data_IF_547733956079
#
_entry.id   IF_547733956079
#
_cell.length_a   1.000
_cell.length_b   1.000
_cell.length_c   1.000
_cell.angle_alpha   90.00
_cell.angle_beta   90.00
_cell.angle_gamma   90.00
#
_symmetry.space_group_name_H-M   'P 1'
#
loop_
_entity.id
_entity.type
_entity.pdbx_description
1 polymer ?
#
# COMPACT_ATOMS: atom_id res chain seq x y z
N UNK A 1 5.54 43.39 25.72
CA UNK A 1 6.37 42.94 24.60
C UNK A 1 5.88 41.12 24.48
N UNK A 2 4.35 41.00 23.36
CA UNK A 2 3.77 40.17 23.35
C UNK A 2 3.82 40.10 21.83
N UNK A 3 4.53 39.00 21.52
CA UNK A 3 4.91 38.69 20.31
C UNK A 3 3.93 38.16 19.10
N UNK A 4 2.93 38.86 18.37
CA UNK A 4 1.54 37.76 18.17
C UNK A 4 2.45 37.34 16.90
N UNK A 5 2.16 35.49 17.47
CA UNK A 5 3.02 35.17 16.02
C UNK A 5 1.74 34.84 14.85
N UNK A 6 2.36 35.04 13.89
CA UNK A 6 1.34 35.01 12.77
C UNK A 6 1.18 33.86 12.26
N UNK A 7 0.60 32.74 12.36
CA UNK A 7 0.14 31.55 11.52
C UNK A 7 -0.21 31.44 10.34
N UNK A 8 1.23 31.29 9.25
CA UNK A 8 0.84 31.31 8.45
C UNK A 8 -0.07 29.82 7.84
N UNK A 9 -1.20 29.81 6.71
CA UNK A 9 -2.00 28.45 6.65
C UNK A 9 -0.88 27.53 6.20
N UNK A 10 -0.94 26.30 6.76
CA UNK A 10 0.39 25.35 6.15
C UNK A 10 -0.71 24.48 5.39
N UNK A 11 -0.99 24.36 4.04
CA UNK A 11 -1.32 23.23 3.18
C UNK A 11 -1.48 22.28 3.64
N UNK A 12 -2.55 21.56 4.23
CA UNK A 12 -3.06 20.68 4.72
C UNK A 12 -3.31 19.31 3.83
N UNK A 13 -3.04 18.36 3.25
CA UNK A 13 -3.57 17.65 2.39
C UNK A 13 -4.88 16.95 2.82
N UNK A 14 -5.65 17.46 2.14
CA UNK A 14 -6.96 17.40 2.69
C UNK A 14 -7.25 15.95 2.69
N UNK A 15 -6.97 15.30 3.67
CA UNK A 15 -7.72 13.80 3.67
C UNK A 15 -9.09 13.82 3.95
N UNK A 16 -9.53 13.84 2.31
CA UNK A 16 -11.34 13.55 2.17
C UNK A 16 -11.92 12.52 2.94
N UNK A 17 -12.06 12.67 4.02
CA UNK A 17 -12.68 11.75 4.84
C UNK A 17 -14.08 11.75 4.62
N UNK A 18 -14.20 10.82 3.83
CA UNK A 18 -15.98 10.37 3.71
C UNK A 18 -16.67 10.70 4.81
N UNK A 19 -17.66 10.72 4.97
CA UNK A 19 -18.72 11.09 6.29
C UNK A 19 -19.29 9.84 6.64
N UNK A 20 -18.63 8.60 6.51
CA UNK A 20 -18.64 6.99 7.00
C UNK A 20 -18.26 6.75 8.67
N UNK A 21 -18.14 8.11 9.38
CA UNK A 21 -17.56 7.77 10.72
C UNK A 21 -18.38 6.41 11.13
N UNK A 22 -17.50 5.16 11.54
CA UNK A 22 -18.02 4.00 11.74
C UNK A 22 -17.86 2.50 10.92
N UNK A 23 -18.60 2.88 9.56
CA UNK A 23 -18.14 1.74 8.93
C UNK A 23 -17.04 2.48 7.77
N UNK A 24 -16.40 1.43 6.82
CA UNK A 24 -15.87 1.01 5.81
C UNK A 24 -17.00 1.78 4.63
N UNK A 25 -16.14 2.68 3.72
CA UNK A 25 -16.65 2.97 2.23
C UNK A 25 -17.26 2.37 1.95
N UNK A 26 -16.59 0.84 1.33
CA UNK A 26 -16.95 -0.30 1.21
C UNK A 26 -16.56 -1.15 1.33
N UNK A 27 -17.32 -2.85 0.78
CA UNK A 27 -17.03 -4.20 0.90
C UNK A 27 -15.63 -4.51 0.54
N UNK A 28 -14.56 -5.39 1.30
CA UNK A 28 -13.67 -5.74 1.04
C UNK A 28 -13.73 -6.32 -0.57
N UNK A 29 -14.50 -6.90 -1.03
CA UNK A 29 -14.22 -7.66 -2.52
C UNK A 29 -15.04 -6.97 -3.36
N UNK A 30 -15.49 -5.42 -3.25
CA UNK A 30 -15.95 -4.29 -3.77
C UNK A 30 -15.06 -3.77 -4.81
N UNK A 31 -13.49 -4.36 -4.62
CA UNK A 31 -12.66 -4.55 -5.86
C UNK A 31 -12.98 -4.78 -7.05
N UNK A 32 -13.51 -6.19 -7.22
CA UNK A 32 -14.40 -6.69 -8.55
C UNK A 32 -15.35 -5.92 -9.34
N UNK A 33 -15.91 -4.62 -8.85
CA UNK A 33 -17.03 -3.95 -9.41
C UNK A 33 -16.27 -2.94 -10.07
N UNK A 34 -14.76 -2.76 -9.51
CA UNK A 34 -13.92 -1.51 -10.33
C UNK A 34 -13.04 -2.20 -10.87
N UNK A 35 -13.01 -3.43 -11.40
CA UNK A 35 -12.15 -4.36 -11.82
C UNK A 35 -11.18 -3.68 -13.33
N UNK A 36 -11.75 -2.89 -14.16
CA UNK A 36 -11.23 -1.77 -15.15
C UNK A 36 -11.05 -0.48 -14.80
N UNK A 37 -11.07 -0.24 -13.29
CA UNK A 37 -9.86 1.22 -13.03
C UNK A 37 -8.68 0.55 -12.59
N UNK A 38 -7.74 1.70 -12.75
CA UNK A 38 -6.04 1.45 -12.48
C UNK A 38 -5.91 1.19 -11.00
N UNK A 39 -6.87 1.50 -10.28
CA UNK A 39 -6.68 0.82 -8.99
C UNK A 39 -6.99 -0.89 -8.28
N UNK A 40 -8.06 -0.92 -9.08
CA UNK A 40 -8.00 -3.15 -9.34
C UNK A 40 -6.48 -3.59 -10.03
N UNK A 41 -6.01 -3.04 -10.92
CA UNK A 41 -4.60 -3.37 -11.71
C UNK A 41 -3.60 -3.18 -10.80
N UNK A 42 -3.76 -2.27 -10.03
CA UNK A 42 -2.36 -1.81 -9.10
C UNK A 42 -2.39 -2.71 -7.69
N UNK A 43 -3.85 -3.01 -7.48
CA UNK A 43 -3.82 -3.92 -6.63
C UNK A 43 -3.62 -5.50 -6.72
N UNK A 44 -3.54 -5.97 -7.96
CA UNK A 44 -2.98 -7.35 -7.94
C UNK A 44 -1.38 -7.08 -8.65
N UNK A 45 -0.87 -6.48 -9.72
CA UNK A 45 0.56 -6.35 -10.09
C UNK A 45 1.38 -5.61 -9.03
N UNK A 46 0.95 -4.79 -7.95
CA UNK A 46 1.82 -4.29 -7.20
C UNK A 46 1.01 -4.03 -5.93
N UNK A 47 0.34 -4.53 -5.12
CA UNK A 47 -0.01 -4.39 -3.71
C UNK A 47 0.86 -3.75 -2.48
N UNK A 48 1.94 -3.78 -2.94
CA UNK A 48 3.39 -3.47 -1.77
C UNK A 48 3.02 -2.09 -1.94
N UNK A 49 2.63 -1.80 -3.64
CA UNK A 49 3.30 -0.23 -3.87
C UNK A 49 2.01 0.79 -3.58
N UNK A 50 1.20 -0.05 -4.19
CA UNK A 50 -0.71 0.51 -3.43
C UNK A 50 -0.56 1.16 -1.74
N UNK A 51 0.18 -0.39 -1.06
CA UNK A 51 0.14 -0.17 0.37
C UNK A 51 1.03 1.03 1.05
N UNK A 52 1.81 1.40 0.06
CA UNK A 52 2.99 2.13 0.22
C UNK A 52 2.64 3.99 0.22
N UNK A 53 1.48 4.02 -0.96
CA UNK A 53 0.62 5.10 -1.09
C UNK A 53 -0.23 5.43 0.07
N UNK A 54 -1.01 4.20 0.13
CA UNK A 54 -1.89 4.24 1.74
C UNK A 54 -1.47 4.92 2.62
N UNK A 55 -0.11 4.31 2.96
CA UNK A 55 0.63 4.69 4.40
C UNK A 55 1.14 6.09 4.13
N UNK A 56 1.60 6.40 2.86
CA UNK A 56 2.00 7.65 2.61
C UNK A 56 1.05 8.79 2.59
N UNK A 57 -0.31 8.86 2.47
CA UNK A 57 -1.49 9.54 2.89
C UNK A 57 -1.67 9.28 4.05
N UNK A 58 -1.70 8.34 4.62
CA UNK A 58 -2.59 8.17 6.11
C UNK A 58 -1.78 8.66 7.00
N UNK A 59 -0.37 8.96 6.85
CA UNK A 59 1.11 9.61 7.46
C UNK A 59 1.45 8.28 8.55
N UNK A 60 1.79 7.69 7.54
CA UNK A 60 2.67 6.20 8.42
C UNK A 60 4.08 6.05 7.87
N UNK A 61 5.00 5.69 8.75
CA UNK A 61 6.17 4.92 8.29
C UNK A 61 6.44 3.36 7.95
N UNK A 62 7.37 3.31 7.56
CA UNK A 62 7.94 1.84 6.76
C UNK A 62 7.44 0.65 8.22
N UNK A 63 7.18 0.81 9.25
CA UNK A 63 6.48 0.05 10.19
C UNK A 63 5.25 0.18 10.84
N UNK A 64 4.47 0.97 9.52
CA UNK A 64 3.09 1.52 10.06
C UNK A 64 2.68 2.16 11.52
N UNK A 65 3.87 2.85 12.07
CA UNK A 65 3.36 3.50 13.26
C UNK A 65 2.99 5.31 12.53
N UNK A 66 2.37 6.16 13.10
CA UNK A 66 2.52 7.77 13.07
C UNK A 66 3.82 8.24 13.07
N UNK A 67 3.74 8.89 11.77
CA UNK A 67 5.20 10.02 11.78
C UNK A 67 4.89 11.47 11.10
N UNK A 68 5.73 12.03 10.70
CA UNK A 68 6.05 13.10 10.69
C UNK A 68 5.43 13.45 9.52
N UNK A 69 4.59 14.68 8.63
CA UNK A 69 4.75 14.35 7.03
C UNK A 69 5.60 14.34 6.27
N UNK A 70 7.02 14.90 6.45
CA UNK A 70 8.11 14.54 6.03
C UNK A 70 8.72 13.31 5.68
N UNK A 71 8.63 12.81 6.56
CA UNK A 71 8.88 10.87 6.75
C UNK A 71 7.79 10.11 5.89
N UNK A 72 6.64 10.78 6.01
CA UNK A 72 5.28 9.87 5.43
C UNK A 72 4.92 9.87 3.72
N UNK A 73 5.70 11.75 3.33
CA UNK A 73 5.70 11.70 2.49
C UNK A 73 7.22 10.58 1.33
N UNK A 74 7.88 10.20 1.93
CA UNK A 74 9.00 9.32 1.85
C UNK A 74 8.86 7.87 2.14
N UNK A 75 7.63 7.52 2.57
CA UNK A 75 7.12 5.81 3.10
C UNK A 75 6.97 5.65 1.74
N UNK A 76 6.42 5.64 0.87
CA UNK A 76 6.17 5.24 -0.57
C UNK A 76 7.52 4.80 -1.10
N UNK A 77 8.39 5.80 -1.39
CA UNK A 77 9.75 5.49 -2.13
C UNK A 77 10.63 4.24 -1.36
N UNK A 78 10.65 4.66 0.12
CA UNK A 78 11.08 3.23 0.79
C UNK A 78 10.34 2.11 0.38
N UNK A 79 9.17 1.71 0.88
CA UNK A 79 8.66 0.75 0.80
C UNK A 79 8.85 -0.03 -0.95
N UNK A 80 8.83 1.16 -1.79
CA UNK A 80 8.68 0.60 -3.25
C UNK A 80 10.75 0.61 -3.45
N UNK A 81 11.68 0.56 -2.77
CA UNK A 81 12.65 0.69 -3.02
C UNK A 81 13.02 -0.85 -1.99
N UNK A 82 12.36 -1.08 -0.97
CA UNK A 82 12.44 -2.41 -0.17
C UNK A 82 11.80 -3.70 -1.30
N UNK A 83 10.50 -3.42 -1.92
CA UNK A 83 10.14 -4.14 -2.99
C UNK A 83 11.04 -4.44 -4.30
N UNK A 84 11.63 -3.55 -4.41
CA UNK A 84 12.37 -3.68 -5.65
C UNK A 84 13.91 -4.03 -5.86
N UNK A 85 14.64 -4.02 -4.31
CA UNK A 85 15.48 -4.80 -4.10
C UNK A 85 15.62 -6.13 -3.70
N UNK A 86 14.29 -6.46 -3.10
CA UNK A 86 14.18 -7.98 -3.34
C UNK A 86 13.39 -9.04 -4.45
N UNK A 87 12.80 -7.60 -5.39
CA UNK A 87 12.64 -8.75 -6.65
C UNK A 87 14.13 -8.69 -7.43
N UNK A 88 15.05 -7.32 -7.45
CA UNK A 88 16.50 -7.64 -7.84
C UNK A 88 17.46 -9.15 -7.47
N UNK A 89 16.94 -8.82 -5.97
CA UNK A 89 18.07 -10.25 -5.56
C UNK A 89 17.74 -11.21 -5.66
N UNK A 90 16.28 -11.60 -5.63
CA UNK A 90 15.59 -12.89 -6.42
C UNK A 90 15.91 -13.36 -7.69
N UNK A 91 15.82 -12.16 -8.61
CA UNK A 91 16.39 -12.51 -10.08
C UNK A 91 18.08 -12.75 -10.40
N UNK A 92 18.52 -12.00 -9.59
CA UNK A 92 20.08 -12.06 -9.26
C UNK A 92 20.14 -13.94 -8.67
N UNK A 93 19.56 -14.23 -7.60
CA UNK A 93 19.92 -15.69 -7.17
C UNK A 93 19.57 -16.27 -8.48
N UNK A 94 18.48 -16.37 -8.99
CA UNK A 94 17.84 -17.16 -10.38
C UNK A 94 18.36 -17.22 -11.12
N UNK A 95 19.39 -16.38 -11.72
CA UNK A 95 20.51 -16.46 -12.75
C UNK A 95 21.77 -17.20 -12.32
N UNK A 96 21.98 -16.68 -11.27
CA UNK A 96 23.37 -17.02 -10.71
C UNK A 96 23.25 -18.76 -9.95
N UNK A 97 22.39 -19.16 -10.15
CA UNK A 97 22.45 -20.79 -9.17
C UNK A 97 21.64 -21.34 -9.49
N UNK A 98 22.03 -22.99 -10.53
CA UNK A 98 21.08 -24.25 -11.05
C UNK A 98 20.38 -24.48 -10.50
N UNK A 99 19.06 -24.47 -11.19
CA UNK A 99 18.13 -25.31 -10.85
C UNK A 99 17.83 -26.73 -10.84
N UNK A 100 17.08 -27.52 -10.59
CA UNK A 100 16.66 -28.78 -10.67
C UNK A 100 15.06 -28.75 -10.94
N UNK A 101 14.66 -29.33 -11.36
CA UNK A 101 12.77 -29.62 -11.86
C UNK A 101 13.07 -31.19 -10.62
N UNK A 102 11.90 -31.06 -10.08
CA UNK A 102 11.25 -31.88 -9.10
C UNK A 102 10.01 -31.72 -9.64
N UNK A 103 9.83 -33.33 -10.27
CA UNK A 103 8.15 -33.70 -10.34
C UNK A 103 7.96 -34.67 -9.21
N UNK A 104 7.12 -34.67 -8.55
CA UNK A 104 6.18 -35.42 -6.88
C UNK A 104 4.66 -35.56 -8.31
N UNK A 105 4.32 -36.78 -8.76
CA UNK A 105 3.23 -36.69 -9.18
C UNK A 105 3.02 -36.03 -10.44
N UNK A 106 1.58 -35.14 -10.74
CA UNK A 106 1.32 -34.24 -11.31
C UNK A 106 1.60 -32.85 -11.25
N UNK A 107 2.47 -32.70 -10.35
CA UNK A 107 3.46 -31.58 -9.79
C UNK A 107 4.82 -31.09 -10.13
N UNK A 108 5.28 -30.28 -11.51
CA UNK A 108 6.44 -29.95 -11.32
C UNK A 108 7.15 -28.72 -10.89
N UNK A 109 8.14 -28.65 -10.33
CA UNK A 109 8.53 -27.26 -9.79
C UNK A 109 9.86 -27.33 -10.09
N UNK A 110 10.51 -25.91 -9.92
CA UNK A 110 12.18 -25.57 -9.71
C UNK A 110 12.53 -25.54 -8.14
N UNK A 111 13.47 -26.22 -8.29
CA UNK A 111 13.93 -25.74 -6.69
C UNK A 111 15.60 -25.76 -7.39
N UNK A 112 16.40 -24.81 -5.68
CA UNK A 112 17.51 -25.06 -6.61
C UNK A 112 18.47 -25.91 -6.22
N UNK A 113 19.81 -26.31 -6.92
CA UNK A 113 20.01 -27.52 -6.86
C UNK A 113 20.83 -27.56 -5.15
N UNK A 114 21.67 -26.48 -4.60
CA UNK A 114 21.90 -25.63 -3.38
C UNK A 114 21.00 -25.97 -2.15
N UNK A 115 20.59 -27.03 -1.54
CA UNK A 115 19.63 -26.97 -0.50
C UNK A 115 19.89 -25.61 0.50
N UNK A 116 20.72 -25.31 0.86
CA UNK A 116 21.36 -24.28 1.68
C UNK A 116 20.71 -22.98 1.03
N UNK A 117 20.90 -23.08 -0.14
CA UNK A 117 20.67 -21.61 -1.51
C UNK A 117 18.91 -21.69 -1.17
N UNK A 118 17.91 -23.13 -1.54
CA UNK A 118 16.71 -23.34 -1.36
C UNK A 118 16.25 -22.66 -0.06
N UNK A 119 16.70 -23.41 0.93
CA UNK A 119 16.22 -22.72 2.49
C UNK A 119 16.40 -20.96 2.61
N UNK A 120 17.93 -20.92 2.56
CA UNK A 120 17.64 -18.87 2.48
C UNK A 120 16.61 -18.45 1.79
N UNK A 121 16.32 -18.87 0.45
CA UNK A 121 15.25 -18.74 -0.66
C UNK A 121 13.84 -18.70 0.55
N UNK A 122 13.68 -19.57 0.94
CA UNK A 122 12.27 -19.67 1.49
C UNK A 122 12.01 -18.84 2.73
N UNK A 123 13.41 -18.74 3.26
CA UNK A 123 13.55 -18.15 4.60
C UNK A 123 13.51 -16.53 4.38
N UNK A 124 14.01 -16.25 3.48
CA UNK A 124 13.82 -14.74 2.76
C UNK A 124 12.60 -14.10 2.45
N UNK A 125 11.58 -15.64 1.37
CA UNK A 125 10.08 -15.14 1.29
C UNK A 125 9.32 -15.01 2.45
N UNK A 126 9.67 -15.87 3.59
CA UNK A 126 8.34 -15.67 4.67
C UNK A 126 9.17 -14.58 5.38
N UNK A 127 10.30 -14.07 5.15
CA UNK A 127 9.93 -12.76 6.39
C UNK A 127 9.62 -11.69 5.75
N UNK A 128 10.32 -11.71 4.03
CA UNK A 128 9.54 -10.64 3.85
C UNK A 128 8.04 -10.77 3.30
N UNK A 129 7.16 -11.83 3.14
CA UNK A 129 6.00 -11.75 3.40
C UNK A 129 5.11 -11.76 4.99
N UNK A 130 5.98 -11.57 5.94
CA UNK A 130 5.69 -11.64 6.99
C UNK A 130 5.74 -9.93 7.47
N UNK A 131 6.63 -9.73 7.26
CA UNK A 131 6.79 -8.25 6.96
C UNK A 131 5.68 -7.37 5.92
N UNK A 132 5.61 -7.62 5.27
CA UNK A 132 3.87 -7.16 4.42
C UNK A 132 2.79 -6.95 5.03
N UNK A 133 2.40 -8.31 5.38
CA UNK A 133 1.61 -8.60 6.64
C UNK A 133 1.43 -7.94 7.55
N UNK A 134 2.11 -7.82 8.23
CA UNK A 134 2.47 -6.93 8.80
C UNK A 134 1.84 -5.46 9.37
N UNK A 135 2.60 -5.15 8.29
CA UNK A 135 2.65 -3.19 7.83
C UNK A 135 0.97 -3.20 7.37
N UNK A 136 0.60 -4.40 6.89
CA UNK A 136 -0.98 -4.35 6.08
C UNK A 136 -1.76 -4.53 6.96
N UNK A 137 -1.66 -5.33 8.51
CA UNK A 137 -2.76 -5.57 9.36
C UNK A 137 -2.69 -4.35 9.78
N UNK A 138 -1.38 -3.71 10.53
CA UNK A 138 -1.19 -2.48 11.29
C UNK A 138 -2.00 -1.34 10.82
N UNK A 139 -1.86 -0.88 9.32
CA UNK A 139 -1.92 0.33 8.73
C UNK A 139 -3.63 0.01 8.90
N UNK A 140 -4.63 -0.94 8.29
CA UNK A 140 -5.81 -1.36 8.56
C UNK A 140 -6.29 -0.85 9.76
N UNK A 141 -5.32 -1.18 11.04
CA UNK A 141 -5.92 -1.30 12.06
C UNK A 141 -5.53 0.39 12.70
N UNK A 142 -4.85 0.79 12.15
CA UNK A 142 -4.98 3.08 12.32
C UNK A 142 -5.67 2.90 11.67
N UNK A 143 -6.24 2.92 10.13
CA UNK A 143 -7.40 3.77 9.45
C UNK A 143 -8.75 3.21 10.42
N UNK A 144 -8.89 2.11 10.83
CA UNK A 144 -9.78 1.75 11.48
C UNK A 144 -10.14 2.12 13.01
N UNK A 145 -9.43 2.25 13.56
CA UNK A 145 -9.13 3.01 14.98
C UNK A 145 -9.55 4.66 14.64
N UNK A 146 -9.19 5.46 13.49
CA UNK A 146 -9.01 6.30 13.47
C UNK A 146 -10.28 7.24 12.76
N UNK A 147 -11.03 5.97 11.95
CA UNK A 147 -12.44 6.30 11.49
C UNK A 147 -13.29 5.58 12.48
N UNK A 148 -13.11 5.31 13.55
CA UNK A 148 -14.19 4.38 14.55
C UNK A 148 -14.79 3.25 14.75
N UNK A 149 -14.21 2.70 13.08
CA UNK A 149 -15.21 1.76 12.48
C UNK A 149 -14.90 0.47 13.59
N UNK A 150 -15.62 -0.82 14.15
CA UNK A 150 -15.62 -1.84 14.71
C UNK A 150 -14.82 -3.07 14.42
N UNK A 151 -14.47 -3.65 14.83
CA UNK A 151 -13.19 -4.79 15.36
C UNK A 151 -12.35 -5.00 15.68
N UNK A 152 -11.42 -6.14 15.25
CA UNK A 152 -10.42 -6.21 15.72
C UNK A 152 -8.88 -6.72 14.96
N UNK A 153 -7.96 -6.74 16.25
CA UNK A 153 -6.76 -7.55 15.23
C UNK A 153 -6.72 -8.68 14.40
N UNK A 154 -7.70 -9.58 15.37
CA UNK A 154 -7.40 -10.70 14.32
C UNK A 154 -8.34 -10.82 13.19
N UNK A 155 -9.69 -9.94 12.90
CA UNK A 155 -9.82 -10.00 11.71
C UNK A 155 -9.29 -8.79 10.64
N UNK A 156 -8.37 -8.06 11.27
CA UNK A 156 -7.51 -7.44 10.62
C UNK A 156 -5.99 -8.80 10.13
N UNK A 157 -5.90 -9.24 10.96
CA UNK A 157 -4.96 -10.43 10.37
C UNK A 157 -5.64 -11.33 9.16
N UNK A 158 -7.13 -11.91 9.35
CA UNK A 158 -7.90 -13.03 8.52
C UNK A 158 -7.90 -11.90 7.17
N UNK A 159 -8.27 -10.46 7.29
CA UNK A 159 -8.50 -10.08 5.93
C UNK A 159 -7.05 -10.06 5.26
N UNK A 160 -6.07 -9.40 6.29
CA UNK A 160 -4.41 -9.28 5.47
C UNK A 160 -4.51 -10.75 4.75
N UNK A 161 -4.19 -11.68 5.18
CA UNK A 161 -3.75 -13.00 4.92
C UNK A 161 -4.53 -13.52 3.88
N UNK A 162 -5.88 -13.42 4.32
CA UNK A 162 -6.85 -14.48 3.09
C UNK A 162 -7.06 -13.53 1.64
N UNK A 163 -7.57 -12.06 1.88
CA UNK A 163 -7.38 -11.93 0.98
C UNK A 163 -6.49 -10.35 0.85
N UNK A 164 -5.21 -10.14 0.55
CA UNK A 164 -4.01 -9.22 0.82
C UNK A 164 -4.68 -8.30 -0.04
N UNK A 165 -4.59 -8.36 -1.25
CA UNK A 165 -4.88 -7.10 -2.34
C UNK A 165 -6.28 -6.78 -1.77
N UNK A 166 -7.23 -7.84 -1.97
CA UNK A 166 -8.74 -7.04 -1.37
C UNK A 166 -9.07 -5.77 -0.25
N UNK A 167 -8.25 -6.14 0.51
CA UNK A 167 -7.75 -5.26 2.31
C UNK A 167 -6.93 -4.09 1.52
N UNK A 168 -5.93 -4.07 0.85
CA UNK A 168 -5.24 -2.92 0.68
C UNK A 168 -5.91 -2.21 -0.16
N UNK A 169 -6.98 -2.61 -1.44
CA UNK A 169 -7.88 -1.95 -2.56
C UNK A 169 -8.70 -1.21 -1.54
N UNK A 170 -9.47 -1.90 -0.48
CA UNK A 170 -10.64 -1.57 0.44
C UNK A 170 -9.89 -0.07 1.37
N UNK A 171 -8.91 -0.76 1.76
CA UNK A 171 -7.98 0.95 2.15
C UNK A 171 -7.56 1.84 1.66
N UNK A 172 -7.52 1.65 0.58
CA UNK A 172 -6.90 2.53 -0.81
C UNK A 172 -8.22 3.67 -1.03
N UNK A 173 -9.30 2.58 -0.92
CA UNK A 173 -11.04 3.27 -1.64
C UNK A 173 -11.34 4.08 -0.19
N UNK A 174 -10.98 3.57 0.96
CA UNK A 174 -11.25 4.15 2.39
C UNK A 174 -10.76 5.89 2.41
N UNK A 175 -9.51 6.19 1.67
CA UNK A 175 -8.56 6.91 1.85
C UNK A 175 -8.54 7.62 0.22
N UNK A 176 -8.70 7.68 -0.65
CA UNK A 176 -9.29 8.09 -1.63
C UNK A 176 -10.33 8.41 -2.49
N UNK A 177 -10.94 9.08 -2.85
CA UNK A 177 -12.40 9.31 -3.96
C UNK A 177 -11.65 8.81 -5.25
N UNK A 178 -11.64 7.56 -6.25
CA UNK A 178 -11.15 7.61 -7.27
C UNK A 178 -12.53 7.39 -8.51
N UNK A 179 -13.51 8.34 -7.80
CA UNK A 179 -14.32 8.82 -8.60
C UNK A 179 -14.45 9.81 -8.87
N UNK A 180 -13.70 11.07 -8.19
CA UNK A 180 -13.37 11.99 -8.24
C UNK A 180 -12.11 12.28 -8.75
N UNK A 181 -11.13 11.76 -8.12
CA UNK A 181 -9.73 11.88 -8.38
C UNK A 181 -8.97 11.06 -9.13
N UNK A 182 -7.73 11.06 -9.96
CA UNK A 182 -7.22 10.56 -10.89
C UNK A 182 -6.14 9.62 -10.30
N UNK A 183 -5.76 8.39 -10.64
CA UNK A 183 -4.78 7.40 -10.20
C UNK A 183 -3.91 7.78 -10.64
N UNK A 184 -2.25 7.84 -9.93
CA UNK A 184 -1.19 7.77 -10.46
C UNK A 184 -0.43 7.10 -9.96
N UNK A 185 0.63 6.18 -10.82
CA UNK A 185 1.64 5.02 -10.25
C UNK A 185 2.52 5.95 -9.66
N UNK A 186 3.35 6.77 -10.12
CA UNK A 186 5.04 6.88 -9.46
C UNK A 186 4.73 8.29 -8.55
N UNK A 187 3.24 8.63 -7.99
CA UNK A 187 3.27 9.98 -6.87
C UNK A 187 3.50 9.00 -5.53
N UNK A 188 3.75 10.10 -4.57
CA UNK A 188 3.67 9.51 -3.45
C UNK A 188 2.28 9.03 -2.66
N UNK A 189 1.39 9.56 -2.79
CA UNK A 189 0.01 9.03 -2.56
C UNK A 189 -0.71 8.75 -3.31
N UNK A 190 -0.25 8.35 -5.15
CA UNK A 190 -1.10 7.59 -5.81
C UNK A 190 -2.16 8.50 -6.38
N UNK A 191 -2.09 9.82 -6.47
CA UNK A 191 -3.08 10.98 -6.74
C UNK A 191 -2.48 11.78 -7.43
N UNK A 192 -3.66 12.12 -8.44
CA UNK A 192 -2.64 13.69 -8.92
C UNK A 192 -3.10 14.72 -8.38
N UNK A 193 -1.81 15.78 -8.52
CA UNK A 193 -1.82 16.21 -7.87
C UNK A 193 -3.17 17.78 -8.88
N UNK A 194 -4.29 18.32 -8.11
CA UNK A 194 -4.94 19.06 -8.59
C UNK A 194 -4.35 20.61 -9.27
N UNK A 195 -4.50 20.74 -10.26
CA UNK A 195 -4.23 22.24 -10.42
C UNK A 195 -4.71 23.07 -9.78
N UNK A 196 -3.85 24.18 -8.97
CA UNK A 196 -4.56 25.38 -8.63
C UNK A 196 -5.68 25.77 -8.85
N UNK A 197 -6.45 26.32 -8.15
CA UNK A 197 -8.13 26.57 -8.37
C UNK A 197 -7.79 27.89 -9.00
N UNK A 198 -6.80 28.69 -9.12
CA UNK A 198 -6.73 29.66 -9.82
C UNK A 198 -6.76 29.60 -11.38
N UNK A 199 -6.04 28.25 -12.00
CA UNK A 199 -5.57 27.96 -13.21
C UNK A 199 -7.40 27.33 -13.89
N UNK A 200 -8.01 26.73 -13.48
CA UNK A 200 -9.38 26.48 -13.81
C UNK A 200 -10.05 27.33 -14.21
N UNK A 201 -10.25 28.41 -13.42
CA UNK A 201 -11.21 29.80 -13.96
C UNK A 201 -10.69 30.15 -15.24
N UNK A 202 -9.29 30.45 -15.67
CA UNK A 202 -8.51 30.74 -17.10
C UNK A 202 -9.12 29.71 -18.55
N UNK A 203 -9.30 28.75 -17.98
CA UNK A 203 -9.55 27.79 -19.41
C UNK A 203 -11.34 27.97 -19.98
N UNK A 204 -11.72 28.46 -18.83
CA UNK A 204 -13.65 28.60 -19.51
C UNK A 204 -14.06 29.82 -19.54
N UNK A 205 -12.75 31.16 -19.87
CA UNK A 205 -13.37 32.34 -20.35
C UNK A 205 -12.42 32.81 -21.37
#
# INVERSE_FOLDING_TARGET
>A
MSEKQTLLPTATATIVVDSSTGKWRDGLCNIFSHCFKPVCLKTWFCSSCLLGQVMSRVGLDTTANPTSPDVAKKTFCRIFTIFFAYFVTMAILDSTFPKKEVCEDEFCYSVFENESVTTSVNLLKFVVGLYFLIITCKTRKYIREKNQIPGNECEDLVCAWCCNCCTIGQMARHTADYDTEVDEFFTFDGLQEKPPEAEAVQIMA
#
